data_IF_540656565256
#
_entry.id   IF_540656565256
#
_cell.length_a   1.000
_cell.length_b   1.000
_cell.length_c   1.000
_cell.angle_alpha   90.00
_cell.angle_beta   90.00
_cell.angle_gamma   90.00
#
_symmetry.space_group_name_H-M   'P 1'
#
loop_
_entity.id
_entity.type
_entity.pdbx_description
1 polymer ?
#
# COMPACT_ATOMS: atom_id res chain seq x y z
N UNK A 1 -91.46 -31.31 -13.88
CA UNK A 1 -91.81 -32.75 -14.61
C UNK A 1 -91.10 -33.29 -15.65
N UNK A 2 -90.52 -34.36 -15.57
CA UNK A 2 -89.89 -35.16 -16.48
C UNK A 2 -90.04 -34.79 -17.97
N UNK A 3 -88.84 -34.98 -18.57
CA UNK A 3 -88.42 -35.64 -20.47
C UNK A 3 -87.82 -34.83 -20.90
N UNK A 4 -86.44 -35.18 -21.41
CA UNK A 4 -85.55 -36.18 -22.27
C UNK A 4 -86.00 -36.20 -23.57
N UNK A 5 -84.72 -36.31 -24.16
CA UNK A 5 -84.81 -36.84 -25.88
C UNK A 5 -85.51 -36.09 -26.69
N UNK A 6 -84.89 -35.98 -27.81
CA UNK A 6 -83.24 -35.92 -28.89
C UNK A 6 -83.22 -35.10 -30.17
N UNK A 7 -82.45 -34.77 -30.65
CA UNK A 7 -81.39 -34.75 -32.24
C UNK A 7 -82.71 -34.57 -33.49
N UNK A 8 -82.07 -34.02 -34.24
CA UNK A 8 -80.58 -33.81 -34.97
C UNK A 8 -81.41 -32.27 -35.90
N UNK A 9 -79.81 -31.95 -36.83
CA UNK A 9 -79.53 -31.43 -38.13
C UNK A 9 -78.96 -30.53 -37.79
N UNK A 10 -77.41 -30.13 -37.51
CA UNK A 10 -77.18 -28.75 -37.91
C UNK A 10 -76.61 -29.20 -39.04
N UNK A 11 -76.50 -27.78 -40.18
CA UNK A 11 -75.96 -28.19 -41.21
C UNK A 11 -74.41 -27.06 -41.10
N UNK A 12 -73.38 -28.04 -41.98
CA UNK A 12 -72.04 -27.50 -41.89
C UNK A 12 -72.21 -26.67 -43.17
N UNK A 13 -71.60 -25.02 -42.87
CA UNK A 13 -70.52 -24.54 -43.93
C UNK A 13 -69.33 -24.08 -42.88
N UNK A 14 -67.91 -24.62 -43.42
CA UNK A 14 -67.17 -24.24 -44.83
C UNK A 14 -66.04 -23.38 -44.28
N UNK A 15 -64.78 -24.36 -44.37
CA UNK A 15 -63.36 -24.10 -43.88
C UNK A 15 -63.13 -22.83 -44.56
N UNK A 16 -63.22 -21.47 -44.43
CA UNK A 16 -62.39 -20.53 -45.01
C UNK A 16 -60.98 -20.00 -44.40
N UNK A 17 -59.89 -20.18 -45.01
CA UNK A 17 -58.61 -20.18 -45.11
C UNK A 17 -57.94 -19.37 -43.66
N UNK A 18 -56.91 -20.25 -42.87
CA UNK A 18 -55.95 -19.69 -42.16
C UNK A 18 -54.47 -18.99 -42.90
N UNK A 19 -54.54 -17.71 -43.73
CA UNK A 19 -53.49 -17.01 -44.38
C UNK A 19 -53.56 -15.79 -43.72
N UNK A 20 -53.34 -15.22 -42.90
CA UNK A 20 -53.14 -13.74 -42.64
C UNK A 20 -51.77 -13.77 -40.76
N UNK A 21 -51.82 -14.14 -40.29
CA UNK A 21 -51.19 -14.05 -39.00
C UNK A 21 -49.78 -13.78 -39.06
N UNK A 22 -49.04 -13.89 -39.89
CA UNK A 22 -47.44 -14.01 -39.94
C UNK A 22 -46.91 -13.31 -40.42
N UNK A 23 -47.66 -11.81 -41.00
CA UNK A 23 -46.90 -10.35 -41.65
C UNK A 23 -46.78 -9.16 -40.83
N UNK A 24 -46.99 -9.61 -39.66
CA UNK A 24 -46.95 -8.09 -38.49
C UNK A 24 -46.15 -8.35 -37.56
N UNK A 25 -45.40 -9.66 -37.21
CA UNK A 25 -44.15 -10.31 -36.83
C UNK A 25 -42.87 -9.45 -37.45
N UNK A 26 -42.72 -9.91 -39.18
CA UNK A 26 -41.53 -9.51 -39.55
C UNK A 26 -41.10 -8.05 -39.58
N UNK A 27 -42.31 -6.91 -39.90
CA UNK A 27 -42.54 -5.76 -40.46
C UNK A 27 -42.15 -4.28 -39.14
N UNK A 28 -42.71 -5.27 -38.03
CA UNK A 28 -41.82 -4.55 -37.01
C UNK A 28 -41.15 -4.54 -35.70
N UNK A 29 -39.89 -5.80 -36.25
CA UNK A 29 -39.03 -5.65 -35.18
C UNK A 29 -37.57 -5.88 -36.45
N UNK A 30 -37.14 -4.73 -36.62
CA UNK A 30 -35.54 -4.61 -36.94
C UNK A 30 -35.33 -4.07 -35.36
N UNK A 31 -34.20 -5.36 -35.13
CA UNK A 31 -33.88 -4.67 -33.56
C UNK A 31 -32.68 -3.92 -34.12
N UNK A 32 -32.75 -2.49 -33.46
CA UNK A 32 -31.64 -1.55 -33.95
C UNK A 32 -30.95 -2.27 -33.39
N UNK A 33 -29.13 -2.23 -33.85
CA UNK A 33 -28.25 -3.32 -33.29
C UNK A 33 -27.86 -2.46 -32.58
N UNK A 34 -28.39 -3.37 -30.73
CA UNK A 34 -28.00 -3.03 -29.31
C UNK A 34 -26.71 -1.95 -29.89
N UNK A 35 -26.39 -0.88 -29.32
CA UNK A 35 -25.40 -0.27 -29.23
C UNK A 35 -24.85 -0.84 -28.48
N UNK A 36 -23.23 -1.70 -28.78
CA UNK A 36 -22.61 -2.52 -28.13
C UNK A 36 -21.73 -1.93 -27.50
N UNK A 37 -22.45 -1.68 -26.00
CA UNK A 37 -22.06 -1.21 -25.08
C UNK A 37 -20.53 -1.08 -24.34
N UNK A 38 -19.69 -0.68 -25.10
CA UNK A 38 -18.22 -0.67 -24.60
C UNK A 38 -17.90 -0.63 -23.26
N UNK A 39 -17.35 -1.25 -22.57
CA UNK A 39 -16.05 -1.04 -21.13
C UNK A 39 -16.37 0.51 -21.07
N UNK A 40 -15.21 1.02 -22.47
CA UNK A 40 -14.75 2.50 -22.02
C UNK A 40 -16.27 3.63 -22.01
N UNK A 41 -17.58 3.02 -22.30
CA UNK A 41 -18.89 3.91 -22.09
C UNK A 41 -19.33 3.92 -20.74
N UNK A 42 -18.65 3.91 -20.03
CA UNK A 42 -19.08 3.43 -18.01
C UNK A 42 -18.02 5.03 -17.94
N UNK A 43 -19.07 5.57 -17.16
CA UNK A 43 -18.11 7.04 -16.22
C UNK A 43 -17.07 6.16 -15.61
N UNK A 44 -16.34 7.17 -15.33
CA UNK A 44 -14.93 6.68 -14.73
C UNK A 44 -15.24 6.38 -13.03
N UNK A 45 -16.46 6.59 -12.44
CA UNK A 45 -16.67 5.84 -11.32
C UNK A 45 -16.91 4.11 -11.43
N UNK A 46 -17.35 4.08 -11.84
CA UNK A 46 -17.89 2.63 -12.79
C UNK A 46 -16.97 2.01 -13.15
N UNK A 47 -15.75 2.76 -13.99
CA UNK A 47 -14.63 1.80 -14.36
C UNK A 47 -13.56 2.00 -12.71
N UNK A 48 -13.89 2.55 -12.08
CA UNK A 48 -12.34 2.07 -10.92
C UNK A 48 -13.44 1.07 -10.28
N UNK A 49 -14.40 1.52 -10.06
CA UNK A 49 -15.40 0.14 -9.46
C UNK A 49 -15.33 -1.32 -10.05
N UNK A 50 -14.74 -1.60 -11.70
CA UNK A 50 -14.05 -2.39 -12.00
C UNK A 50 -12.65 -2.56 -11.93
N UNK A 51 -12.15 -1.41 -12.08
CA UNK A 51 -10.58 -1.70 -12.05
C UNK A 51 -10.21 -1.82 -10.52
N UNK A 52 -11.09 -1.85 -9.46
CA UNK A 52 -9.94 -2.51 -8.41
C UNK A 52 -9.75 -3.53 -8.37
N UNK A 53 -10.69 -4.58 -9.18
CA UNK A 53 -9.91 -6.27 -9.26
C UNK A 53 -8.79 -6.14 -9.61
N UNK A 54 -8.33 -5.31 -10.72
CA UNK A 54 -6.77 -6.06 -11.25
C UNK A 54 -5.79 -5.03 -10.21
N UNK A 55 -4.71 -6.00 -10.55
CA UNK A 55 -3.22 -5.53 -9.56
C UNK A 55 -2.89 -4.28 -10.26
N UNK A 56 -1.63 -3.31 -9.67
CA UNK A 56 -0.95 -2.39 -9.74
C UNK A 56 -0.03 -2.56 -10.78
N UNK A 57 0.53 -3.80 -11.19
CA UNK A 57 1.37 -4.13 -12.07
C UNK A 57 0.33 -4.23 -13.77
N UNK A 58 -0.90 -4.90 -13.28
CA UNK A 58 -2.08 -4.88 -14.53
C UNK A 58 -2.41 -3.70 -15.25
N UNK A 59 -2.70 -2.69 -14.10
CA UNK A 59 -2.79 -1.18 -14.24
C UNK A 59 -1.84 -0.29 -14.70
N UNK A 60 -0.97 -0.27 -14.73
CA UNK A 60 0.26 0.00 -15.87
C UNK A 60 0.33 -0.67 -16.86
N UNK A 61 0.29 -1.71 -17.08
CA UNK A 61 0.40 -2.21 -18.48
C UNK A 61 -1.11 -1.94 -19.27
N UNK A 62 -2.05 -1.01 -18.14
CA UNK A 62 -3.20 -0.96 -19.04
C UNK A 62 -2.93 1.10 -19.46
N UNK A 63 -1.68 1.44 -19.01
CA UNK A 63 -1.77 2.39 -19.30
C UNK A 63 -0.62 2.74 -20.96
N UNK A 64 0.06 1.84 -20.61
CA UNK A 64 0.57 1.37 -22.17
C UNK A 64 -0.15 1.08 -23.42
N UNK A 65 -1.07 0.23 -22.70
CA UNK A 65 -2.05 -0.52 -24.53
C UNK A 65 -3.43 0.21 -24.34
N UNK A 66 -3.92 1.08 -24.09
CA UNK A 66 -5.20 1.49 -23.91
C UNK A 66 -5.38 2.73 -24.02
N UNK A 67 -5.96 3.38 -24.59
CA UNK A 67 -6.19 5.49 -25.28
C UNK A 67 -6.19 5.72 -24.28
N UNK A 68 -6.18 7.30 -23.91
CA UNK A 68 -6.38 7.89 -23.03
C UNK A 68 -7.35 8.21 -21.97
N UNK A 69 -8.29 7.70 -22.69
CA UNK A 69 -9.66 7.67 -21.97
C UNK A 69 -9.29 6.77 -20.39
N UNK A 70 -8.64 5.94 -20.10
CA UNK A 70 -8.61 5.31 -19.39
C UNK A 70 -7.24 5.79 -17.90
N UNK A 71 -6.53 6.71 -19.02
CA UNK A 71 -5.13 7.28 -17.93
C UNK A 71 -5.79 7.45 -16.53
N UNK A 72 -6.79 8.54 -16.38
CA UNK A 72 -6.98 9.52 -15.62
C UNK A 72 -7.62 8.18 -14.47
N UNK A 73 -8.34 7.22 -14.97
CA UNK A 73 -8.71 6.35 -14.19
C UNK A 73 -8.00 5.52 -13.66
N UNK A 74 -6.74 4.92 -14.57
CA UNK A 74 -6.17 3.96 -13.89
C UNK A 74 -4.88 4.55 -13.26
N UNK A 75 -4.58 5.48 -13.19
CA UNK A 75 -4.09 6.65 -12.32
C UNK A 75 -4.48 6.80 -11.15
N UNK A 76 -5.82 6.91 -11.16
CA UNK A 76 -6.56 6.94 -9.76
C UNK A 76 -6.56 5.76 -8.79
N UNK A 77 -6.83 4.60 -9.76
CA UNK A 77 -6.43 3.35 -9.44
C UNK A 77 -4.88 2.80 -8.66
N UNK A 78 -4.25 3.58 -9.21
CA UNK A 78 -2.76 3.75 -8.56
C UNK A 78 -2.74 4.14 -7.18
N UNK A 79 -3.29 5.28 -7.82
CA UNK A 79 -2.93 6.05 -6.42
C UNK A 79 -3.55 6.07 -5.05
N UNK A 80 -4.33 4.54 -4.76
CA UNK A 80 -4.94 3.97 -3.66
C UNK A 80 -4.14 3.08 -3.08
N UNK A 81 -3.40 2.28 -3.74
CA UNK A 81 -1.95 2.06 -3.11
C UNK A 81 -0.63 2.74 -2.16
N UNK A 82 -1.36 2.64 -0.95
CA UNK A 82 -1.09 3.51 0.13
C UNK A 82 -0.16 2.82 0.97
N UNK A 83 0.10 1.22 0.90
CA UNK A 83 0.88 0.78 1.57
C UNK A 83 1.73 -0.59 0.33
N UNK A 84 3.20 -0.59 0.41
CA UNK A 84 4.08 -1.39 -0.43
C UNK A 84 4.74 -2.03 0.71
N UNK A 85 4.93 -3.25 0.48
CA UNK A 85 5.58 -4.30 1.49
C UNK A 85 6.83 -4.62 0.51
N UNK A 86 7.78 -5.41 0.57
CA UNK A 86 8.49 -6.59 -0.16
C UNK A 86 9.68 -6.63 0.36
N UNK A 87 10.37 -8.25 -0.24
CA UNK A 87 11.44 -8.43 0.27
C UNK A 87 12.30 -8.22 -0.91
N UNK A 88 14.09 -7.93 -0.94
CA UNK A 88 14.79 -7.51 -2.13
C UNK A 88 14.69 -9.00 -2.89
N UNK A 89 14.78 -9.89 -2.03
CA UNK A 89 14.64 -11.18 -2.69
C UNK A 89 13.41 -11.84 -3.59
N UNK A 90 12.53 -10.97 -3.52
CA UNK A 90 11.41 -10.72 -3.90
C UNK A 90 10.67 -9.79 -4.50
N UNK A 91 11.42 -9.02 -4.71
CA UNK A 91 11.30 -7.58 -5.02
C UNK A 91 10.38 -7.21 -6.00
N UNK A 92 9.07 -6.23 -6.34
CA UNK A 92 8.32 -5.82 -7.32
C UNK A 92 8.79 -5.92 -8.63
N UNK A 93 8.51 -6.09 -9.66
CA UNK A 93 8.95 -5.85 -11.01
C UNK A 93 8.38 -4.60 -11.80
N UNK A 94 9.05 -3.56 -11.15
CA UNK A 94 8.70 -2.21 -11.48
C UNK A 94 9.31 -1.20 -11.96
N UNK A 95 9.55 -0.44 -13.09
CA UNK A 95 10.28 0.27 -13.52
C UNK A 95 10.78 1.90 -12.78
N UNK A 96 11.26 2.31 -12.91
CA UNK A 96 11.87 3.30 -12.26
C UNK A 96 11.16 4.55 -12.41
N UNK A 97 10.38 5.15 -13.48
CA UNK A 97 9.23 5.56 -13.62
C UNK A 97 7.81 4.93 -13.06
N UNK A 98 7.49 3.94 -12.97
CA UNK A 98 6.34 3.41 -12.24
C UNK A 98 6.71 2.94 -10.84
N UNK A 99 7.57 2.98 -10.23
CA UNK A 99 8.17 3.33 -8.93
C UNK A 99 7.66 4.98 -8.30
N UNK A 100 7.90 5.52 -8.51
CA UNK A 100 8.06 7.35 -8.83
C UNK A 100 6.55 7.76 -8.97
N UNK A 101 5.72 7.10 -9.44
CA UNK A 101 4.45 7.14 -9.88
C UNK A 101 3.85 6.41 -8.32
N UNK A 102 4.27 5.32 -8.26
CA UNK A 102 3.86 4.73 -6.75
C UNK A 102 4.25 5.52 -5.49
N UNK A 103 5.70 5.94 -5.16
CA UNK A 103 6.11 6.64 -4.37
C UNK A 103 5.56 8.30 -3.80
N UNK A 104 4.63 8.75 -5.27
CA UNK A 104 3.80 9.76 -5.17
C UNK A 104 2.88 9.89 -3.94
N UNK A 105 2.15 8.53 -4.37
CA UNK A 105 0.90 8.44 -3.39
C UNK A 105 1.01 7.62 -2.06
N UNK A 106 2.49 6.97 -1.74
CA UNK A 106 2.32 5.78 -1.01
C UNK A 106 2.60 6.43 0.69
N UNK A 107 1.63 6.16 1.24
CA UNK A 107 1.92 6.42 2.75
C UNK A 107 2.83 5.70 3.76
N UNK A 108 3.03 4.20 3.41
CA UNK A 108 3.81 3.38 4.31
C UNK A 108 4.50 2.44 3.16
N UNK A 109 5.90 2.23 3.72
CA UNK A 109 6.86 1.40 3.00
C UNK A 109 7.50 0.70 3.90
N UNK A 110 7.45 -0.84 3.47
CA UNK A 110 8.59 -1.46 4.34
C UNK A 110 9.18 -2.49 3.38
N UNK A 111 10.80 -2.14 3.43
CA UNK A 111 11.32 -3.13 2.89
C UNK A 111 12.37 -4.03 4.07
N UNK A 112 12.36 -5.29 3.29
CA UNK A 112 13.25 -5.96 4.14
C UNK A 112 14.21 -6.07 3.22
N UNK A 113 15.54 -6.22 3.23
CA UNK A 113 16.56 -5.81 2.15
C UNK A 113 17.73 -7.57 2.24
N UNK A 114 18.13 -8.07 3.58
CA UNK A 114 18.95 -8.97 3.71
C UNK A 114 20.27 -8.59 3.70
N UNK A 115 21.29 -8.68 4.57
CA UNK A 115 22.39 -8.17 4.65
C UNK A 115 23.61 -8.88 3.44
N UNK A 116 23.06 -10.03 2.53
CA UNK A 116 23.58 -10.57 1.42
C UNK A 116 23.73 -9.53 -0.08
N UNK A 117 22.81 -8.75 0.18
CA UNK A 117 22.26 -7.95 -1.33
C UNK A 117 23.25 -6.85 -1.52
N UNK A 118 22.90 -6.07 -2.27
CA UNK A 118 23.68 -5.21 -2.78
C UNK A 118 22.94 -3.98 -2.57
N UNK A 119 23.87 -3.15 -1.58
CA UNK A 119 22.55 -1.73 -1.00
C UNK A 119 22.74 -0.79 -2.08
N UNK A 120 23.82 -0.72 -2.88
CA UNK A 120 23.21 0.03 -3.89
C UNK A 120 22.03 -0.19 -5.41
N UNK A 121 21.75 -1.79 -5.27
CA UNK A 121 20.36 -1.93 -6.09
C UNK A 121 19.46 -1.71 -4.87
N UNK A 122 18.81 -1.85 -3.61
CA UNK A 122 18.12 -1.25 -2.98
C UNK A 122 17.90 0.37 -2.88
N UNK A 123 19.24 1.13 -2.74
CA UNK A 123 19.17 2.73 -2.78
C UNK A 123 18.59 3.26 -4.61
N UNK A 124 19.45 2.57 -5.49
CA UNK A 124 19.47 3.56 -6.72
C UNK A 124 17.62 2.62 -7.36
N UNK A 125 17.53 1.45 -7.04
CA UNK A 125 16.37 0.66 -8.06
C UNK A 125 15.01 1.03 -6.96
N UNK A 126 15.06 1.11 -6.13
CA UNK A 126 14.20 1.06 -5.12
C UNK A 126 13.65 2.53 -4.36
N UNK A 127 14.46 2.06 -3.33
CA UNK A 127 14.18 3.60 -2.38
C UNK A 127 14.49 5.20 -3.07
N UNK A 128 15.40 5.20 -3.81
CA UNK A 128 15.22 6.78 -4.53
C UNK A 128 14.06 7.00 -5.05
N UNK A 129 13.63 6.11 -5.91
CA UNK A 129 12.65 6.41 -6.45
C UNK A 129 11.19 6.41 -6.32
N UNK A 130 11.23 6.10 -4.79
CA UNK A 130 9.73 5.67 -3.87
C UNK A 130 9.77 7.06 -3.43
N UNK A 131 11.36 7.51 -2.72
CA UNK A 131 11.20 8.78 -1.71
C UNK A 131 11.12 9.47 -2.40
N UNK A 132 11.27 10.00 -3.92
CA UNK A 132 11.36 11.26 -4.12
C UNK A 132 10.42 12.27 -4.14
N UNK A 133 9.27 11.76 -4.10
CA UNK A 133 8.20 12.78 -4.15
C UNK A 133 7.65 13.12 -2.18
N UNK A 134 8.66 12.66 -1.45
CA UNK A 134 8.43 12.86 0.20
C UNK A 134 6.96 12.47 0.38
N UNK A 135 6.10 11.84 -0.25
CA UNK A 135 4.95 11.09 0.52
C UNK A 135 4.58 10.74 1.87
N UNK A 136 5.91 9.56 1.88
CA UNK A 136 5.60 8.39 2.77
C UNK A 136 5.70 8.86 4.45
N UNK A 137 5.12 8.32 5.33
CA UNK A 137 4.72 8.34 6.50
C UNK A 137 5.48 7.62 7.66
N UNK A 138 5.53 6.37 6.95
CA UNK A 138 5.60 5.21 7.82
C UNK A 138 6.74 4.59 6.99
N UNK A 139 7.79 4.49 7.73
CA UNK A 139 8.94 3.51 6.68
C UNK A 139 9.86 2.72 7.86
N UNK A 140 9.58 1.51 7.11
CA UNK A 140 10.48 -0.09 7.66
C UNK A 140 11.35 -0.28 6.96
N UNK A 141 12.94 -0.23 7.55
CA UNK A 141 13.92 -0.57 6.68
C UNK A 141 14.55 -1.74 7.32
N UNK A 142 15.10 -2.79 6.78
CA UNK A 142 15.41 -3.63 7.76
C UNK A 142 16.91 -4.38 7.34
N UNK A 143 17.72 -5.41 7.76
CA UNK A 143 18.98 -6.07 7.42
C UNK A 143 19.12 -5.21 5.91
N UNK A 144 19.93 -4.11 6.46
CA UNK A 144 20.60 -3.54 5.57
C UNK A 144 22.10 -2.79 6.39
N UNK A 145 23.18 -2.75 5.74
CA UNK A 145 24.51 -2.41 5.85
C UNK A 145 24.20 -0.49 5.81
N UNK A 146 23.81 0.08 6.77
CA UNK A 146 23.13 1.38 6.46
C UNK A 146 24.29 2.13 6.39
N UNK A 147 24.15 3.12 5.66
CA UNK A 147 25.49 4.30 5.46
C UNK A 147 24.93 5.74 4.69
N UNK A 148 25.43 6.32 4.46
CA UNK A 148 25.57 7.80 4.27
C UNK A 148 23.41 7.96 3.15
N UNK A 149 23.95 6.93 1.83
CA UNK A 149 23.42 6.77 0.55
C UNK A 149 21.90 6.50 1.33
N UNK A 150 21.96 5.54 2.15
CA UNK A 150 20.82 5.53 3.13
C UNK A 150 20.14 6.74 3.68
N UNK A 151 20.90 7.10 4.34
CA UNK A 151 20.38 8.03 5.43
C UNK A 151 19.63 9.51 4.64
N UNK A 152 20.59 9.86 3.47
CA UNK A 152 19.95 10.77 2.73
C UNK A 152 18.95 10.85 1.99
N UNK A 153 18.45 9.19 1.93
CA UNK A 153 16.81 8.71 1.34
C UNK A 153 15.91 9.09 2.41
N UNK A 154 16.30 8.75 3.31
CA UNK A 154 15.07 9.25 4.72
C UNK A 154 15.39 10.45 5.11
N UNK A 155 16.58 11.11 4.63
CA UNK A 155 16.59 12.70 5.09
C UNK A 155 15.57 13.24 3.97
N UNK A 156 15.31 12.76 3.14
CA UNK A 156 13.77 13.23 1.83
C UNK A 156 12.55 12.85 2.71
N UNK A 157 12.84 12.16 3.65
CA UNK A 157 11.25 11.97 4.14
C UNK A 157 11.01 12.37 5.69
N UNK A 158 11.92 13.19 6.41
CA UNK A 158 12.19 13.06 7.67
C UNK A 158 11.04 14.11 7.76
N UNK A 159 10.88 14.79 7.23
CA UNK A 159 9.78 16.29 7.48
C UNK A 159 8.17 15.24 7.67
N UNK A 160 7.87 14.70 6.90
CA UNK A 160 6.21 13.59 7.13
C UNK A 160 6.46 12.68 7.91
N UNK A 161 7.64 12.13 8.05
CA UNK A 161 7.49 10.36 8.60
C UNK A 161 7.09 10.69 10.31
N UNK A 162 6.36 10.03 10.79
CA UNK A 162 5.24 9.91 11.39
C UNK A 162 5.82 8.29 12.18
N UNK A 163 6.28 6.96 11.48
CA UNK A 163 6.82 5.99 11.92
C UNK A 163 8.27 5.69 11.41
N UNK A 164 9.02 5.67 12.23
CA UNK A 164 10.51 4.85 11.82
C UNK A 164 11.01 3.73 12.46
N UNK A 165 11.24 2.86 11.42
CA UNK A 165 11.83 1.34 11.77
C UNK A 165 12.96 1.20 11.02
N UNK A 166 13.88 0.80 11.74
CA UNK A 166 15.38 0.94 11.01
C UNK A 166 16.47 -0.37 11.89
N UNK A 167 15.53 -1.50 12.31
CA UNK A 167 15.89 -2.62 12.97
C UNK A 167 16.85 -3.52 12.12
N UNK A 168 17.49 -3.69 12.75
CA UNK A 168 18.81 -4.60 11.62
C UNK A 168 19.75 -3.74 10.86
N UNK A 169 19.89 -2.56 11.17
CA UNK A 169 20.51 -1.67 10.12
C UNK A 169 22.09 -1.48 10.12
N UNK A 170 22.66 -1.78 11.04
CA UNK A 170 23.85 -1.68 11.70
C UNK A 170 24.10 -0.39 11.73
N UNK A 171 23.20 0.30 12.40
CA UNK A 171 23.61 1.71 12.66
C UNK A 171 24.54 2.18 13.23
N UNK A 172 24.90 3.16 13.46
CA UNK A 172 25.88 4.17 14.16
C UNK A 172 25.08 5.87 14.32
N UNK A 173 25.58 6.05 15.75
CA UNK A 173 24.76 7.67 15.89
C UNK A 173 25.09 8.68 14.79
N UNK A 174 26.17 8.47 14.53
CA UNK A 174 26.95 9.43 13.06
C UNK A 174 25.75 9.34 11.90
N UNK A 175 25.10 8.40 11.94
CA UNK A 175 23.87 7.76 10.91
C UNK A 175 22.63 8.08 11.20
N UNK A 176 22.36 7.85 12.38
CA UNK A 176 20.75 8.16 13.33
C UNK A 176 20.90 9.49 13.40
N UNK A 177 21.64 10.39 13.94
CA UNK A 177 21.33 11.49 14.63
C UNK A 177 20.56 12.27 13.52
N UNK A 178 21.37 12.57 12.31
CA UNK A 178 20.47 13.69 11.33
C UNK A 178 18.97 13.87 10.92
N UNK A 179 18.89 11.82 10.92
CA UNK A 179 17.59 11.90 10.86
C UNK A 179 16.89 11.83 11.52
N UNK A 180 17.00 11.96 13.47
CA UNK A 180 16.37 11.96 14.26
C UNK A 180 15.89 13.62 14.40
N UNK A 181 17.10 14.25 14.43
CA UNK A 181 16.78 16.15 13.96
C UNK A 181 16.11 16.55 13.45
N UNK A 182 15.75 15.67 12.01
CA UNK A 182 14.59 16.40 11.20
C UNK A 182 13.23 16.10 10.94
N UNK A 183 13.01 14.79 11.83
CA UNK A 183 12.27 14.09 11.48
C UNK A 183 10.93 14.93 12.81
N UNK A 184 10.47 16.32 12.48
CA UNK A 184 9.70 16.80 13.79
C UNK A 184 7.96 15.82 14.00
N UNK A 185 7.94 15.22 12.82
CA UNK A 185 6.05 14.47 13.07
C UNK A 185 6.21 13.33 13.80
N UNK A 186 7.61 13.02 13.60
CA UNK A 186 7.71 11.62 14.57
C UNK A 186 7.05 10.94 15.78
N UNK A 187 6.15 10.44 15.93
CA UNK A 187 5.14 9.89 16.97
C UNK A 187 5.86 8.31 17.35
N UNK A 188 6.78 7.29 16.39
CA UNK A 188 7.14 6.25 17.07
C UNK A 188 8.79 5.81 15.94
N UNK A 189 9.12 5.57 17.37
CA UNK A 189 10.80 5.23 16.61
C UNK A 189 11.06 3.38 17.35
N UNK A 190 11.70 2.35 16.50
CA UNK A 190 12.04 1.63 16.38
C UNK A 190 13.74 0.99 16.08
N UNK A 191 14.82 0.87 17.09
CA UNK A 191 15.92 0.43 16.85
C UNK A 191 16.17 -0.89 17.59
N UNK A 192 15.89 -1.85 17.01
CA UNK A 192 16.35 -3.89 17.29
C UNK A 192 17.57 -3.98 16.12
N UNK A 193 18.21 -4.78 17.34
CA UNK A 193 19.47 -5.45 16.72
C UNK A 193 20.55 -4.68 15.66
N UNK A 194 20.74 -3.06 16.35
CA UNK A 194 21.61 -2.74 16.09
C UNK A 194 23.14 -2.58 16.80
N UNK A 195 23.81 -3.21 16.61
CA UNK A 195 25.11 -3.60 17.99
C UNK A 195 26.04 -2.66 17.98
N UNK A 196 25.84 -1.74 17.13
CA UNK A 196 27.16 -0.78 16.58
C UNK A 196 26.84 0.27 16.93
N UNK A 197 25.38 0.60 17.37
CA UNK A 197 24.62 2.23 17.89
C UNK A 197 25.25 1.80 19.39
N UNK A 198 25.18 3.43 20.13
CA UNK A 198 25.60 3.61 21.17
C UNK A 198 24.49 4.07 21.69
N UNK A 199 23.39 4.89 21.39
CA UNK A 199 22.13 5.59 21.93
C UNK A 199 22.17 7.02 22.37
N UNK A 200 23.40 7.60 22.06
CA UNK A 200 23.87 9.41 21.79
C UNK A 200 22.75 9.99 21.15
N UNK A 201 22.25 9.69 19.61
CA UNK A 201 21.65 10.17 18.90
C UNK A 201 19.87 9.89 19.43
N UNK A 202 19.53 9.30 20.49
CA UNK A 202 17.98 9.52 21.45
C UNK A 202 17.86 11.06 22.16
N UNK A 203 19.12 11.87 22.18
CA UNK A 203 19.57 13.33 22.67
C UNK A 203 18.63 14.40 21.61
N UNK A 204 19.24 13.80 19.82
CA UNK A 204 18.49 14.39 19.04
C UNK A 204 17.48 14.51 18.67
N UNK A 205 16.53 13.50 19.23
CA UNK A 205 14.98 13.26 19.00
C UNK A 205 14.21 14.96 19.12
N UNK A 206 13.86 15.99 18.19
CA UNK A 206 13.51 17.32 18.55
C UNK A 206 11.55 17.32 18.05
N UNK A 207 11.10 15.79 17.68
CA UNK A 207 9.91 15.70 17.61
C UNK A 207 9.06 15.93 19.00
N UNK A 208 8.13 16.60 19.37
CA UNK A 208 6.51 16.70 20.38
C UNK A 208 6.04 15.74 19.79
N UNK A 209 5.73 15.03 19.26
CA UNK A 209 4.74 14.54 18.62
C UNK A 209 5.35 12.56 19.52
N UNK A 210 6.61 12.21 19.73
CA UNK A 210 7.05 10.95 20.10
C UNK A 210 6.45 10.27 21.17
N UNK A 211 5.97 9.62 20.88
CA UNK A 211 5.19 8.62 21.88
C UNK A 211 5.51 7.57 22.44
N UNK A 212 6.04 6.80 21.58
CA UNK A 212 7.02 5.42 21.41
C UNK A 212 8.32 5.29 20.69
N UNK A 213 9.20 4.75 21.90
CA UNK A 213 10.19 4.46 21.29
C UNK A 213 10.48 2.67 21.89
N UNK A 214 10.91 2.18 20.91
CA UNK A 214 11.52 0.72 20.80
C UNK A 214 12.91 0.40 20.60
N UNK A 215 13.34 -0.07 21.76
CA UNK A 215 14.79 -0.41 21.57
C UNK A 215 15.46 -2.00 22.20
N UNK A 216 15.91 -1.98 21.62
CA UNK A 216 16.85 -3.69 21.59
C UNK A 216 18.50 -3.22 22.65
N UNK A 217 18.62 -3.30 23.56
CA UNK A 217 19.99 -2.68 24.49
C UNK A 217 20.87 -3.87 24.09
N UNK A 218 22.18 -2.79 23.95
CA UNK A 218 23.46 -3.67 23.55
C UNK A 218 24.84 -3.45 24.77
N UNK A 219 25.78 -3.47 24.22
CA UNK A 219 27.07 -3.79 25.26
C UNK A 219 27.52 -2.10 25.23
N UNK A 220 27.20 -1.90 24.43
CA UNK A 220 27.47 -0.25 23.83
C UNK A 220 26.37 0.94 24.41
N UNK A 221 25.47 0.72 24.33
CA UNK A 221 24.53 1.36 24.87
C UNK A 221 23.34 1.96 25.95
N UNK A 222 23.98 0.67 26.89
CA UNK A 222 22.87 0.84 28.30
C UNK A 222 23.04 1.83 28.86
N UNK A 223 23.96 2.68 28.98
CA UNK A 223 24.84 4.04 29.94
C UNK A 223 23.76 5.35 29.18
N UNK A 224 23.69 5.29 27.92
CA UNK A 224 22.67 5.93 27.46
C UNK A 224 21.49 6.40 26.95
N UNK A 225 20.80 4.66 27.04
CA UNK A 225 19.81 4.63 26.80
C UNK A 225 18.76 4.67 28.46
N UNK A 226 19.49 4.71 29.88
CA UNK A 226 19.34 4.94 30.55
C UNK A 226 19.24 6.60 30.93
N UNK A 227 20.05 7.16 30.41
CA UNK A 227 19.97 8.77 30.88
C UNK A 227 19.25 9.20 30.36
N UNK A 228 18.65 8.68 29.09
CA UNK A 228 17.90 9.55 28.35
C UNK A 228 16.53 8.88 28.83
N UNK A 229 15.85 7.72 29.31
CA UNK A 229 14.87 7.42 29.96
C UNK A 229 14.58 8.19 31.09
N UNK A 230 15.65 8.51 31.98
CA UNK A 230 15.03 9.20 33.37
C UNK A 230 15.34 11.17 32.87
N UNK A 231 15.71 11.18 30.99
CA UNK A 231 15.53 12.59 31.17
C UNK A 231 14.18 12.55 30.27
N UNK A 232 13.47 11.91 29.89
CA UNK A 232 12.33 12.04 29.05
C UNK A 232 10.57 12.01 29.87
N UNK A 233 11.22 11.94 31.31
CA UNK A 233 9.73 11.91 32.18
C UNK A 233 8.71 10.89 31.46
N UNK A 234 7.51 10.71 32.04
CA UNK A 234 6.54 9.70 31.48
C UNK A 234 5.89 9.65 30.79
N UNK A 235 5.78 11.11 29.60
CA UNK A 235 5.26 11.29 28.51
C UNK A 235 5.48 10.00 27.27
N UNK A 236 6.60 9.44 27.32
CA UNK A 236 7.19 8.70 26.25
C UNK A 236 7.19 7.47 26.84
N UNK A 237 6.37 6.61 25.63
CA UNK A 237 6.39 4.49 26.03
C UNK A 237 7.70 4.17 25.67
N UNK A 238 8.72 4.17 26.57
CA UNK A 238 9.78 3.25 26.38
C UNK A 238 9.76 1.99 26.39
N UNK A 239 10.00 0.89 25.38
CA UNK A 239 10.22 -0.79 26.01
C UNK A 239 11.12 -0.86 25.04
N UNK A 240 12.12 -1.37 25.74
CA UNK A 240 13.38 -2.04 25.94
C UNK A 240 13.32 -3.20 26.01
N UNK A 241 14.04 -4.03 25.29
CA UNK A 241 14.50 -5.48 25.04
C UNK A 241 16.01 -5.23 25.75
N UNK A 242 15.84 -6.75 26.59
CA UNK A 242 17.31 -7.24 26.94
C UNK A 242 17.76 -8.13 25.85
N UNK A 243 19.54 -7.89 25.17
CA UNK A 243 20.37 -8.95 24.59
C UNK A 243 20.05 -10.32 25.22
N UNK A 244 19.40 -11.29 24.99
CA UNK A 244 19.76 -12.47 24.92
C UNK A 244 20.04 -13.28 26.76
N UNK A 245 19.54 -12.22 27.66
CA UNK A 245 19.34 -12.86 28.97
C UNK A 245 17.75 -13.58 29.03
N UNK A 246 17.70 -14.74 28.96
CA UNK A 246 16.58 -15.38 29.35
C UNK A 246 16.34 -15.08 30.85
N UNK A 247 15.52 -14.53 31.25
CA UNK A 247 14.79 -14.19 32.56
C UNK A 247 13.93 -12.96 32.49
N UNK A 248 12.65 -13.85 33.12
CA UNK A 248 11.67 -12.94 33.35
C UNK A 248 11.35 -11.61 34.16
N UNK A 249 12.17 -10.74 33.24
CA UNK A 249 11.96 -9.34 34.40
C UNK A 249 10.74 -7.91 33.30
N UNK A 250 9.81 -8.13 33.49
CA UNK A 250 8.58 -7.46 32.87
C UNK A 250 8.69 -6.04 34.09
N UNK A 251 10.37 -5.43 33.32
CA UNK A 251 10.16 -3.82 33.99
C UNK A 251 8.94 -2.71 33.78
N UNK A 252 7.77 -2.89 34.45
CA UNK A 252 7.08 -1.62 34.05
C UNK A 252 7.72 -0.24 35.05
N UNK A 253 8.13 0.04 34.33
CA UNK A 253 8.37 1.71 34.86
C UNK A 253 7.40 2.46 34.70
N UNK A 254 6.54 2.72 35.85
CA UNK A 254 5.44 3.52 36.18
C UNK A 254 5.56 4.66 36.69
#
# INVERSE_FOLDING_TARGET
MNKIMDSSKIVVPEVADQANDQNWLEKNFTPSPAKCSSLLDLNDDCLLEVLQYITVRDAFTLLETFANRLHDVVHKRISQLKILTFDLRNAPDFTIEQLQIIGKHLKTLNICVGYSLSSDLCIFRYLKPLCYYGSIEQMTLNYVNFNEAYQQCILNLAANLRFLDLSFCQLTDELLEPILENCMLLEKLSIIGNYEWRGKSLFSIKSPKIGQITIELNDLCEEQVETFARHIGESICLIIFNKGRSNHHKGHFR
#
